data_IF_495971388354
#
_entry.id   IF_495971388354
#
_cell.length_a   1.000
_cell.length_b   1.000
_cell.length_c   1.000
_cell.angle_alpha   90.00
_cell.angle_beta   90.00
_cell.angle_gamma   90.00
#
_symmetry.space_group_name_H-M   'P 1'
#
loop_
_entity.id
_entity.type
_entity.pdbx_description
1 polymer ?
#
# COMPACT_ATOMS: atom_id res chain seq x y z
N UNK A 1 -64.77 34.03 39.85
CA UNK A 1 -65.74 34.92 39.85
C UNK A 1 -64.82 35.21 41.60
N UNK A 2 -64.04 36.10 41.72
CA UNK A 2 -63.28 36.22 43.24
C UNK A 2 -62.14 35.26 43.65
N UNK A 3 -60.86 35.80 43.26
CA UNK A 3 -59.68 36.53 43.59
C UNK A 3 -59.44 36.76 45.22
N UNK A 4 -58.19 37.17 45.51
CA UNK A 4 -57.34 37.57 46.71
C UNK A 4 -56.64 36.31 47.59
N UNK A 5 -55.78 36.17 48.28
CA UNK A 5 -54.86 37.59 48.24
C UNK A 5 -53.56 37.25 48.59
N UNK A 6 -52.24 37.69 48.35
CA UNK A 6 -50.65 37.67 49.06
C UNK A 6 -50.81 38.31 50.48
N UNK A 7 -49.72 37.70 50.77
CA UNK A 7 -49.17 38.89 51.90
C UNK A 7 -47.68 38.13 52.34
N UNK A 8 -46.74 39.00 52.45
CA UNK A 8 -45.00 38.82 53.07
C UNK A 8 -45.70 39.40 54.84
N UNK A 9 -44.30 38.75 55.44
CA UNK A 9 -43.60 39.78 55.77
C UNK A 9 -42.08 39.10 57.05
N UNK A 10 -41.14 39.02 57.00
CA UNK A 10 -40.01 39.13 57.63
C UNK A 10 -39.92 38.77 59.22
N UNK A 11 -38.37 38.21 58.66
CA UNK A 11 -37.14 38.27 59.29
C UNK A 11 -37.21 38.01 61.28
N UNK A 12 -36.22 37.22 61.43
CA UNK A 12 -35.79 37.62 62.37
C UNK A 12 -33.67 37.45 62.05
N UNK A 13 -33.36 38.16 62.66
CA UNK A 13 -31.37 37.91 62.80
C UNK A 13 -30.86 36.81 63.95
N UNK A 14 -30.35 36.42 63.63
CA UNK A 14 -28.89 35.61 63.88
C UNK A 14 -27.67 35.76 63.53
N UNK A 15 -26.87 36.29 63.61
CA UNK A 15 -25.14 36.19 63.75
C UNK A 15 -24.23 36.29 64.86
N UNK A 16 -23.26 36.11 65.36
CA UNK A 16 -22.47 35.24 64.32
C UNK A 16 -21.92 33.92 65.02
N UNK A 17 -21.23 33.24 63.92
CA UNK A 17 -18.97 33.50 64.83
C UNK A 17 -18.76 32.79 63.14
N UNK A 18 -17.54 33.62 63.04
CA UNK A 18 -16.75 33.51 61.51
C UNK A 18 -15.80 32.71 61.90
N UNK A 19 -15.82 31.16 61.83
CA UNK A 19 -14.41 30.37 62.16
C UNK A 19 -13.59 30.04 60.65
N UNK A 20 -12.27 31.36 60.71
CA UNK A 20 -11.59 31.30 59.66
C UNK A 20 -11.08 29.71 59.56
N UNK A 21 -11.41 28.84 58.88
CA UNK A 21 -10.43 27.60 58.44
C UNK A 21 -9.53 27.52 57.08
N UNK A 22 -8.54 28.38 56.74
CA UNK A 22 -8.28 27.94 55.98
C UNK A 22 -7.68 26.59 55.50
N UNK A 23 -8.32 26.25 54.20
CA UNK A 23 -8.12 24.96 53.82
C UNK A 23 -6.55 24.89 52.97
N UNK A 24 -5.51 24.38 53.73
CA UNK A 24 -4.54 23.75 53.03
C UNK A 24 -4.97 23.33 51.86
N UNK A 25 -4.24 23.63 50.76
CA UNK A 25 -4.36 23.61 48.98
C UNK A 25 -3.07 22.08 49.31
N UNK A 26 -3.49 21.25 49.62
CA UNK A 26 -2.65 19.79 49.26
C UNK A 26 -2.98 19.68 47.86
N UNK A 27 -1.64 19.87 46.85
CA UNK A 27 -1.89 19.75 46.08
C UNK A 27 -1.55 18.08 45.70
N UNK A 28 -2.78 17.32 45.68
CA UNK A 28 -2.78 16.08 44.91
C UNK A 28 -2.04 15.84 43.84
N UNK A 29 -0.83 15.41 43.76
CA UNK A 29 -0.17 14.82 42.56
C UNK A 29 -1.77 13.50 42.34
N UNK A 30 -2.34 13.44 41.30
CA UNK A 30 -2.98 12.20 40.75
C UNK A 30 -1.71 11.52 40.23
N UNK A 31 -1.33 10.44 40.94
CA UNK A 31 -0.46 9.16 39.75
C UNK A 31 -1.32 9.26 38.63
N UNK A 32 -0.31 9.45 37.90
CA UNK A 32 -0.97 9.21 35.99
C UNK A 32 -0.84 7.60 35.60
N UNK A 33 -2.27 7.54 35.79
CA UNK A 33 -2.19 5.46 35.34
C UNK A 33 -1.39 5.33 34.44
N UNK A 34 -0.80 3.84 34.82
CA UNK A 34 0.25 3.49 34.15
C UNK A 34 -0.10 3.20 32.11
N UNK A 35 0.15 3.98 31.81
CA UNK A 35 0.14 4.20 30.16
C UNK A 35 0.15 2.40 29.80
N UNK A 36 -0.96 1.24 29.24
CA UNK A 36 -0.61 -0.10 28.98
C UNK A 36 0.28 0.12 27.76
N UNK A 37 1.39 0.15 28.04
CA UNK A 37 2.28 0.05 26.71
C UNK A 37 1.64 -1.69 26.51
N UNK A 38 0.71 -1.19 25.29
CA UNK A 38 0.80 -3.17 24.42
C UNK A 38 1.95 -3.41 24.21
N UNK A 39 2.29 -4.56 24.49
CA UNK A 39 3.80 -5.64 24.39
C UNK A 39 4.16 -5.28 23.19
N UNK A 40 5.25 -4.87 23.12
CA UNK A 40 5.96 -4.64 21.91
C UNK A 40 6.35 -6.00 21.85
N UNK A 41 5.88 -6.65 20.18
CA UNK A 41 5.43 -7.45 19.39
C UNK A 41 7.36 -8.43 19.80
N UNK A 42 7.86 -8.88 20.81
CA UNK A 42 8.85 -9.32 20.56
C UNK A 42 8.82 -10.73 19.48
N UNK A 43 8.54 -10.46 18.45
CA UNK A 43 9.09 -11.45 17.10
C UNK A 43 10.71 -11.39 17.02
N UNK A 44 11.42 -12.30 16.96
CA UNK A 44 13.03 -12.46 16.39
C UNK A 44 13.21 -10.80 15.23
N UNK A 45 13.92 -10.27 15.96
CA UNK A 45 14.40 -9.18 14.90
C UNK A 45 15.22 -9.96 13.57
N UNK A 46 14.95 -10.66 12.33
CA UNK A 46 15.96 -10.40 11.18
C UNK A 46 16.43 -9.04 11.25
N UNK A 47 17.08 -8.33 11.64
CA UNK A 47 18.07 -7.43 11.14
C UNK A 47 18.95 -7.85 9.70
N UNK A 48 19.10 -6.92 9.22
CA UNK A 48 19.64 -7.12 7.84
C UNK A 48 20.18 -5.69 7.05
N UNK A 49 21.57 -5.60 6.87
CA UNK A 49 22.14 -4.16 7.02
C UNK A 49 21.60 -3.62 5.79
N UNK A 50 20.80 -4.10 4.54
CA UNK A 50 20.38 -3.92 3.44
C UNK A 50 18.95 -2.87 3.46
N UNK A 51 18.19 -3.57 5.00
CA UNK A 51 16.78 -2.83 5.09
C UNK A 51 17.16 -1.47 5.10
N UNK A 52 17.93 -0.93 5.99
CA UNK A 52 18.33 0.64 6.17
C UNK A 52 18.35 1.41 4.97
N UNK A 53 19.52 0.56 4.12
CA UNK A 53 19.87 1.43 2.80
C UNK A 53 18.56 0.96 1.51
N UNK A 54 18.09 0.03 1.47
CA UNK A 54 16.66 0.36 1.16
C UNK A 54 15.35 0.99 1.52
N UNK A 55 15.70 1.87 2.55
CA UNK A 55 14.84 2.81 3.62
C UNK A 55 15.53 3.98 3.05
N UNK A 56 16.66 4.03 2.90
CA UNK A 56 17.12 5.46 1.97
C UNK A 56 16.80 5.93 0.78
N UNK A 57 17.20 4.80 0.50
CA UNK A 57 17.24 4.88 -1.46
C UNK A 57 15.49 5.30 -1.81
N UNK A 58 14.30 4.36 -0.90
CA UNK A 58 13.15 4.18 -1.25
C UNK A 58 12.54 5.96 -0.54
N UNK A 59 12.81 6.49 0.61
CA UNK A 59 12.51 7.56 1.38
C UNK A 59 13.06 8.75 0.58
N UNK A 60 13.86 8.77 -0.44
CA UNK A 60 15.22 9.70 -1.08
C UNK A 60 14.26 10.00 -2.49
N UNK A 61 13.77 9.18 -2.73
CA UNK A 61 14.15 8.74 -4.66
C UNK A 61 12.29 8.65 -4.78
N UNK A 62 11.75 8.30 -3.84
CA UNK A 62 9.80 7.91 -3.91
C UNK A 62 9.18 9.33 -3.00
N UNK A 63 7.90 9.16 -3.93
CA UNK A 63 7.30 10.69 -2.69
C UNK A 63 6.16 9.91 -2.11
N UNK A 64 5.37 10.60 -1.24
CA UNK A 64 4.34 10.25 -0.94
C UNK A 64 3.13 9.95 -2.08
N UNK A 65 2.60 9.79 -3.23
CA UNK A 65 2.33 9.60 -4.30
C UNK A 65 3.00 7.98 -4.90
N UNK A 66 3.93 7.39 -4.56
CA UNK A 66 4.90 6.50 -5.11
C UNK A 66 4.88 7.17 -6.56
N UNK A 67 5.30 8.06 -6.94
CA UNK A 67 6.06 8.78 -7.77
C UNK A 67 7.58 9.01 -7.79
N UNK A 68 8.65 8.61 -8.88
CA UNK A 68 9.83 8.61 -8.65
C UNK A 68 10.82 9.32 -9.28
N UNK A 69 11.66 9.68 -8.63
CA UNK A 69 12.81 10.28 -8.93
C UNK A 69 13.72 9.93 -9.78
N UNK A 70 13.50 9.81 -11.00
CA UNK A 70 14.46 8.80 -12.03
C UNK A 70 15.85 9.83 -12.12
N UNK A 71 15.52 10.58 -12.41
CA UNK A 71 16.69 11.08 -12.83
C UNK A 71 17.73 11.43 -11.73
N UNK A 72 17.27 12.07 -10.16
CA UNK A 72 18.70 11.63 -9.24
C UNK A 72 18.13 10.75 -8.91
N UNK A 73 17.57 9.65 -8.62
CA UNK A 73 18.33 8.14 -8.60
C UNK A 73 19.33 7.56 -9.81
N UNK A 74 18.58 8.28 -11.34
CA UNK A 74 20.32 7.51 -11.90
C UNK A 74 21.08 8.43 -11.52
N UNK A 75 21.78 9.82 -11.49
CA UNK A 75 22.46 10.23 -10.94
C UNK A 75 23.49 9.83 -9.21
N UNK A 76 22.17 8.73 -8.54
CA UNK A 76 23.22 8.52 -7.75
C UNK A 76 22.80 7.08 -7.61
N UNK A 77 22.83 6.14 -8.86
CA UNK A 77 22.67 4.52 -8.72
C UNK A 77 23.40 3.62 -8.41
N UNK A 78 24.78 4.56 -7.62
CA UNK A 78 25.84 3.19 -7.18
C UNK A 78 25.12 3.34 -5.78
N UNK A 79 23.84 3.95 -5.05
CA UNK A 79 22.76 3.50 -3.95
C UNK A 79 22.45 2.58 -4.11
N UNK A 80 21.57 2.10 -5.63
CA UNK A 80 21.17 0.99 -6.02
C UNK A 80 21.87 -0.11 -5.93
N UNK A 81 23.10 -0.05 -6.42
CA UNK A 81 23.92 -1.63 -7.19
C UNK A 81 24.27 -1.43 -5.73
N UNK A 82 24.69 -0.82 -4.66
CA UNK A 82 25.17 -1.38 -3.28
C UNK A 82 24.17 -2.17 -2.49
N UNK A 83 22.97 -2.21 -2.66
CA UNK A 83 21.98 -3.09 -1.89
C UNK A 83 21.44 -4.13 -3.12
N UNK A 84 21.79 -4.09 -4.65
CA UNK A 84 21.31 -5.46 -4.98
C UNK A 84 22.29 -6.07 -5.25
N UNK A 85 23.98 -5.55 -4.74
CA UNK A 85 25.25 -6.78 -4.27
C UNK A 85 25.27 -6.97 -3.45
N UNK A 86 23.98 -6.59 -1.93
CA UNK A 86 23.93 -7.52 -0.50
C UNK A 86 22.96 -8.55 -1.29
N UNK A 87 22.12 -8.37 -1.68
CA UNK A 87 20.95 -9.37 -2.08
C UNK A 87 21.54 -10.64 -3.16
N UNK A 88 22.47 -10.01 -3.96
CA UNK A 88 23.56 -11.20 -4.86
C UNK A 88 24.48 -12.24 -3.71
N UNK A 89 25.09 -11.08 -2.60
CA UNK A 89 25.81 -11.79 -1.56
C UNK A 89 25.06 -12.69 0.12
N UNK A 90 23.93 -12.32 -0.07
CA UNK A 90 22.85 -12.82 1.10
C UNK A 90 23.37 -14.41 0.80
N UNK A 91 23.89 -15.14 2.14
CA UNK A 91 23.90 -16.57 2.43
C UNK A 91 22.53 -17.20 2.16
N UNK A 92 22.50 -18.51 1.44
CA UNK A 92 21.58 -19.26 1.73
C UNK A 92 20.85 -19.64 2.72
N UNK A 93 21.98 -19.74 3.66
CA UNK A 93 21.72 -21.01 4.69
C UNK A 93 20.78 -19.38 5.65
N UNK A 94 21.26 -18.07 5.81
CA UNK A 94 20.57 -16.91 6.63
C UNK A 94 19.55 -16.85 5.68
N UNK A 95 18.93 -16.66 4.88
CA UNK A 95 17.97 -16.59 4.33
C UNK A 95 17.02 -17.86 4.75
N UNK A 96 17.66 -19.20 4.76
CA UNK A 96 16.74 -20.27 4.88
C UNK A 96 16.23 -20.47 6.59
N UNK A 97 16.57 -19.66 7.19
CA UNK A 97 16.53 -19.61 8.63
C UNK A 97 15.24 -18.17 9.07
N UNK A 98 15.12 -17.49 8.26
CA UNK A 98 13.88 -16.31 8.22
C UNK A 98 12.52 -17.20 8.09
N UNK A 99 11.56 -16.47 9.18
CA UNK A 99 10.32 -16.56 9.01
C UNK A 99 9.53 -16.20 7.75
N UNK A 100 8.53 -16.93 7.53
CA UNK A 100 7.85 -16.65 6.29
C UNK A 100 7.71 -15.29 5.60
N UNK A 101 7.30 -14.35 6.58
CA UNK A 101 7.00 -13.10 6.37
C UNK A 101 8.72 -12.33 6.32
N UNK A 102 9.42 -12.66 6.92
CA UNK A 102 10.87 -11.78 6.27
C UNK A 102 11.19 -12.17 4.53
N UNK A 103 10.65 -13.39 4.55
CA UNK A 103 11.09 -13.90 2.56
C UNK A 103 10.26 -13.74 2.37
N UNK A 104 9.10 -13.32 2.77
CA UNK A 104 7.91 -12.72 1.62
C UNK A 104 8.39 -11.23 1.54
N UNK A 105 8.76 -10.28 2.63
CA UNK A 105 9.32 -9.03 2.41
C UNK A 105 10.49 -8.78 1.53
N UNK A 106 11.66 -9.37 1.85
CA UNK A 106 13.01 -9.54 0.98
C UNK A 106 12.43 -9.68 -0.10
N UNK A 107 11.92 -10.39 -0.67
CA UNK A 107 11.13 -10.41 -2.18
C UNK A 107 10.57 -9.67 -2.93
N UNK A 108 9.84 -9.24 -2.29
CA UNK A 108 9.34 -7.69 -2.55
C UNK A 108 9.82 -6.67 -3.03
N UNK A 109 11.05 -6.32 -1.81
CA UNK A 109 11.77 -5.20 -1.98
C UNK A 109 12.46 -5.52 -3.02
N UNK A 110 13.57 -7.05 -3.32
CA UNK A 110 13.96 -7.22 -4.36
C UNK A 110 13.43 -7.10 -5.56
N UNK A 111 11.98 -7.08 -5.60
CA UNK A 111 11.35 -7.22 -7.27
C UNK A 111 11.44 -5.72 -7.42
N UNK A 112 11.23 -5.10 -6.44
CA UNK A 112 11.18 -3.51 -6.55
C UNK A 112 11.76 -2.86 -6.78
N UNK A 113 13.08 -2.89 -6.68
CA UNK A 113 14.42 -2.44 -6.42
C UNK A 113 15.35 -2.71 -8.21
N UNK A 114 15.27 -4.18 -8.02
CA UNK A 114 15.50 -4.16 -9.75
C UNK A 114 14.52 -3.95 -10.81
N UNK A 115 12.90 -3.66 -10.34
CA UNK A 115 12.70 -3.05 -11.49
C UNK A 115 12.66 -1.53 -11.52
N UNK A 116 13.50 -0.95 -10.36
CA UNK A 116 14.12 0.83 -10.36
C UNK A 116 15.12 0.69 -11.30
N UNK A 117 16.60 -0.45 -10.86
CA UNK A 117 17.40 -0.39 -11.33
C UNK A 117 17.44 -0.60 -13.12
N UNK A 118 16.14 -1.56 -13.70
CA UNK A 118 16.20 -1.47 -15.26
C UNK A 118 15.68 -0.31 -15.83
N UNK A 119 14.56 0.33 -15.31
CA UNK A 119 14.14 1.48 -15.49
C UNK A 119 15.04 2.69 -15.41
N UNK A 120 16.13 3.01 -14.68
CA UNK A 120 16.70 3.87 -14.61
C UNK A 120 18.27 3.74 -15.11
N UNK A 121 18.04 2.49 -15.48
CA UNK A 121 19.57 2.21 -16.98
C UNK A 121 18.57 2.66 -18.54
N UNK A 122 17.94 2.83 -18.47
CA UNK A 122 16.86 2.93 -19.22
C UNK A 122 16.13 4.19 -19.94
N UNK A 123 16.39 5.11 -18.29
CA UNK A 123 15.72 6.57 -18.65
C UNK A 123 16.79 7.56 -18.87
N UNK A 124 16.55 8.55 -19.73
CA UNK A 124 14.75 8.79 -19.90
C UNK A 124 14.54 8.10 -21.01
N UNK A 125 13.09 7.83 -20.60
CA UNK A 125 12.38 6.68 -20.96
C UNK A 125 12.27 7.52 -22.80
N UNK A 126 12.90 6.78 -24.23
CA UNK A 126 12.30 7.98 -24.99
C UNK A 126 12.39 6.58 -26.12
N UNK A 127 11.29 6.65 -27.01
CA UNK A 127 10.99 5.71 -28.16
C UNK A 127 12.02 5.49 -29.08
N UNK A 128 11.67 4.07 -29.35
CA UNK A 128 13.11 3.91 -30.18
C UNK A 128 12.84 3.96 -31.83
N UNK A 129 11.44 4.22 -32.14
CA UNK A 129 10.92 4.67 -33.67
C UNK A 129 10.12 6.18 -34.00
N UNK A 130 9.83 6.48 -34.76
CA UNK A 130 8.51 7.60 -34.53
C UNK A 130 7.15 6.42 -34.66
N UNK A 131 7.07 5.45 -35.30
CA UNK A 131 5.88 4.61 -34.76
C UNK A 131 5.32 4.18 -33.69
N UNK A 132 6.33 4.00 -32.72
CA UNK A 132 6.04 3.68 -31.17
C UNK A 132 6.13 4.93 -30.93
N UNK A 133 6.45 6.49 -31.28
CA UNK A 133 6.25 7.38 -30.79
C UNK A 133 4.89 8.22 -31.02
N UNK A 134 3.95 7.54 -31.56
CA UNK A 134 2.81 8.19 -32.54
C UNK A 134 2.34 7.06 -31.18
N UNK A 135 2.56 5.68 -31.54
CA UNK A 135 1.37 4.29 -30.79
C UNK A 135 1.01 4.62 -29.55
N UNK A 136 2.65 4.93 -28.83
CA UNK A 136 2.40 4.66 -27.24
C UNK A 136 2.62 5.88 -26.45
N UNK A 137 2.95 7.73 -27.35
CA UNK A 137 3.33 8.64 -26.71
C UNK A 137 4.88 9.00 -26.16
N UNK A 138 5.28 9.47 -25.81
CA UNK A 138 6.48 9.94 -25.05
C UNK A 138 6.59 9.24 -23.77
N UNK A 139 7.46 8.98 -22.91
CA UNK A 139 7.79 8.89 -21.51
C UNK A 139 6.80 7.29 -21.18
N UNK A 140 6.65 6.57 -21.96
CA UNK A 140 5.92 5.43 -22.05
C UNK A 140 6.63 4.11 -21.56
N UNK A 141 6.40 2.94 -20.10
CA UNK A 141 6.82 2.10 -20.01
C UNK A 141 7.21 1.33 -20.89
N UNK A 142 6.34 0.96 -21.83
CA UNK A 142 6.11 -0.09 -23.34
C UNK A 142 7.42 -0.43 -24.03
N UNK A 143 8.22 1.36 -24.07
CA UNK A 143 9.23 1.64 -24.91
C UNK A 143 10.74 0.81 -24.33
N UNK A 144 10.25 0.22 -22.83
CA UNK A 144 11.23 -0.77 -22.58
C UNK A 144 10.79 -2.08 -21.99
N UNK A 145 9.98 -2.41 -22.38
CA UNK A 145 8.90 -3.60 -22.28
C UNK A 145 10.02 -5.06 -22.36
N UNK A 146 10.30 -4.93 -23.27
CA UNK A 146 11.45 -6.11 -23.34
C UNK A 146 12.47 -5.73 -22.95
N UNK A 147 13.25 -4.62 -22.59
CA UNK A 147 14.58 -5.13 -21.46
C UNK A 147 13.71 -5.36 -19.87
N UNK A 148 12.88 -4.86 -19.59
CA UNK A 148 12.25 -5.37 -18.58
C UNK A 148 11.88 -6.95 -18.65
N UNK A 149 11.35 -7.66 -19.48
CA UNK A 149 10.85 -8.85 -19.47
C UNK A 149 12.33 -9.90 -19.92
N UNK A 150 13.04 -9.08 -20.63
CA UNK A 150 14.71 -9.72 -20.75
C UNK A 150 15.25 -9.58 -19.51
N UNK A 151 15.46 -8.54 -19.05
CA UNK A 151 16.11 -8.17 -17.70
C UNK A 151 16.40 -9.83 -16.96
N UNK A 152 18.04 -10.20 -16.06
CA UNK A 152 18.35 -10.97 -15.57
C UNK A 152 18.60 -10.23 -14.23
N UNK A 153 18.77 -11.08 -13.20
CA UNK A 153 19.51 -10.77 -12.08
C UNK A 153 20.14 -11.51 -10.88
N UNK A 154 20.80 -11.40 -10.00
CA UNK A 154 21.37 -12.51 -9.45
C UNK A 154 20.89 -12.06 -8.14
N UNK A 155 20.27 -13.35 -6.92
CA UNK A 155 20.31 -13.16 -6.10
C UNK A 155 20.44 -14.35 -5.00
N UNK A 156 21.41 -13.98 -4.13
CA UNK A 156 22.13 -15.14 -2.92
C UNK A 156 22.71 -16.14 -4.23
N UNK A 157 23.52 -15.63 -5.25
CA UNK A 157 24.23 -16.20 -6.46
C UNK A 157 23.64 -17.13 -7.64
N UNK A 158 22.03 -16.82 -7.43
CA UNK A 158 20.93 -17.77 -8.48
C UNK A 158 20.46 -16.71 -9.29
N UNK A 159 20.32 -16.78 -10.54
CA UNK A 159 20.04 -15.97 -11.41
C UNK A 159 18.50 -16.00 -11.67
N UNK A 160 17.57 -14.89 -11.69
CA UNK A 160 16.46 -15.07 -12.10
C UNK A 160 15.89 -13.88 -12.98
N UNK A 161 14.81 -14.45 -13.78
CA UNK A 161 14.12 -13.00 -14.55
C UNK A 161 12.59 -12.39 -13.30
N UNK A 162 12.05 -11.30 -13.55
CA UNK A 162 10.94 -10.99 -13.19
C UNK A 162 9.38 -11.91 -13.39
N UNK A 163 9.53 -12.64 -14.28
CA UNK A 163 8.54 -13.89 -14.30
C UNK A 163 8.96 -14.90 -13.26
N UNK A 164 10.05 -15.37 -13.46
CA UNK A 164 10.48 -16.36 -12.60
C UNK A 164 10.15 -15.95 -11.04
N UNK A 165 10.72 -14.93 -10.80
CA UNK A 165 10.23 -14.28 -9.30
C UNK A 165 8.87 -14.34 -8.94
N UNK A 166 8.10 -13.55 -10.22
CA UNK A 166 6.53 -14.46 -10.03
C UNK A 166 5.83 -14.94 -9.66
N UNK A 167 5.85 -16.34 -10.64
CA UNK A 167 6.01 -17.76 -10.58
C UNK A 167 6.27 -18.33 -9.28
N UNK A 168 7.45 -18.37 -9.10
CA UNK A 168 8.30 -18.86 -8.19
C UNK A 168 7.58 -18.95 -6.77
N UNK A 169 7.96 -17.62 -6.65
CA UNK A 169 7.78 -16.87 -5.18
C UNK A 169 6.72 -16.50 -4.72
N UNK A 170 5.94 -15.53 -5.44
CA UNK A 170 4.84 -14.96 -5.22
C UNK A 170 3.42 -15.68 -5.45
N UNK A 171 3.43 -16.81 -6.64
CA UNK A 171 2.35 -17.57 -7.09
C UNK A 171 2.74 -18.98 -5.97
N UNK A 172 3.99 -19.19 -6.29
CA UNK A 172 3.60 -20.93 -5.87
C UNK A 172 4.32 -21.14 -4.64
N UNK A 173 5.07 -20.25 -4.04
CA UNK A 173 5.44 -20.00 -2.34
C UNK A 173 4.04 -19.44 -1.50
N UNK A 174 4.28 -18.50 -1.98
CA UNK A 174 3.58 -17.30 -0.72
C UNK A 174 2.37 -17.42 -0.57
N UNK A 175 1.83 -17.15 -2.22
CA UNK A 175 0.06 -16.81 -2.91
C UNK A 175 -0.94 -16.04 -1.96
N UNK A 176 -0.24 -15.23 -1.91
CA UNK A 176 -0.93 -14.10 -1.06
C UNK A 176 -1.08 -12.88 -2.40
N UNK A 177 -2.73 -12.80 -2.48
CA UNK A 177 -2.97 -11.93 -3.57
C UNK A 177 -2.62 -10.44 -3.62
N UNK A 178 -2.16 -10.25 -2.12
CA UNK A 178 -1.69 -8.53 -1.71
C UNK A 178 -0.78 -7.93 -2.46
N UNK A 179 0.12 -9.25 -2.66
CA UNK A 179 1.29 -8.87 -2.69
C UNK A 179 1.76 -8.26 -4.70
N UNK A 180 0.45 -8.87 -5.42
CA UNK A 180 0.67 -8.42 -6.47
C UNK A 180 0.48 -6.67 -6.45
N UNK A 181 -0.17 -6.08 -5.65
CA UNK A 181 0.05 -4.55 -5.35
C UNK A 181 1.06 -4.05 -4.57
N UNK A 182 1.89 -4.81 -4.57
CA UNK A 182 2.87 -4.06 -3.70
C UNK A 182 4.35 -4.05 -5.13
N UNK A 183 3.80 -4.72 -5.80
CA UNK A 183 5.18 -5.22 -7.34
C UNK A 183 4.88 -3.65 -7.81
N UNK A 184 5.81 -2.91 -8.56
CA UNK A 184 5.77 -2.15 -9.48
C UNK A 184 5.74 -2.14 -10.76
N UNK A 185 5.22 -1.82 -11.70
CA UNK A 185 5.50 -1.84 -13.13
C UNK A 185 5.77 -0.45 -13.89
N UNK A 186 6.40 0.83 -12.42
CA UNK A 186 6.81 1.96 -13.26
C UNK A 186 5.91 2.61 -13.41
N UNK A 187 4.35 2.51 -14.03
CA UNK A 187 3.54 3.25 -14.46
C UNK A 187 2.59 4.04 -13.75
N UNK A 188 1.59 4.71 -14.31
CA UNK A 188 0.78 5.66 -13.22
C UNK A 188 -0.56 4.95 -12.72
N UNK A 189 -0.68 3.58 -13.88
CA UNK A 189 -1.61 2.54 -13.51
C UNK A 189 -1.48 1.59 -12.65
N UNK A 190 -0.47 1.51 -12.07
CA UNK A 190 0.25 0.15 -11.62
C UNK A 190 0.11 0.80 -10.02
N UNK A 191 0.35 -0.47 -9.12
CA UNK A 191 0.23 0.35 -7.87
C UNK A 191 1.65 1.05 -7.48
N UNK A 192 0.98 2.43 -6.53
CA UNK A 192 1.86 3.37 -6.08
C UNK A 192 3.26 2.21 -5.27
N UNK A 193 4.59 2.98 -5.62
CA UNK A 193 5.50 2.49 -4.68
C UNK A 193 5.88 2.82 -3.67
N UNK A 194 5.62 2.16 -2.20
CA UNK A 194 6.07 2.68 -0.88
C UNK A 194 7.80 3.44 -1.25
N UNK A 195 7.28 4.65 -0.03
CA UNK A 195 8.56 5.04 0.25
C UNK A 195 9.00 4.37 1.37
N UNK A 196 9.02 3.28 1.51
CA UNK A 196 9.50 2.22 2.83
C UNK A 196 9.35 0.80 2.50
N UNK A 197 10.69 0.41 2.59
CA UNK A 197 10.42 -0.95 2.71
C UNK A 197 9.75 -1.97 3.02
N UNK A 198 9.21 -2.99 2.34
CA UNK A 198 8.25 -4.16 3.37
C UNK A 198 8.94 -4.78 4.53
N UNK A 199 8.65 -5.29 5.72
CA UNK A 199 9.49 -5.71 6.61
C UNK A 199 8.21 -6.48 7.14
N UNK A 200 8.60 -7.91 7.48
CA UNK A 200 8.28 -8.96 7.86
C UNK A 200 7.47 -8.97 9.19
N UNK A 201 7.80 -8.32 9.94
CA UNK A 201 7.18 -7.82 11.40
C UNK A 201 5.98 -7.23 11.17
N UNK A 202 5.91 -5.93 9.66
CA UNK A 202 4.49 -5.65 9.48
C UNK A 202 4.24 -5.68 8.13
N UNK A 203 4.76 -6.85 8.02
CA UNK A 203 4.12 -6.83 5.95
C UNK A 203 2.80 -6.71 6.06
N UNK A 204 1.89 -7.76 7.02
CA UNK A 204 0.63 -7.85 7.06
C UNK A 204 -0.36 -6.48 6.95
N UNK A 205 -0.17 -6.00 7.81
CA UNK A 205 -0.18 -4.28 7.70
C UNK A 205 0.59 -3.56 6.41
N UNK A 206 1.50 -3.26 6.01
CA UNK A 206 1.71 -3.16 4.90
C UNK A 206 1.24 -3.53 4.10
N UNK A 207 0.91 -4.80 3.53
CA UNK A 207 0.31 -5.23 2.48
C UNK A 207 -1.30 -4.92 2.16
N UNK A 208 -1.98 -4.66 3.19
CA UNK A 208 -3.25 -4.49 3.67
C UNK A 208 -3.90 -2.55 3.11
N UNK A 209 -2.40 -2.16 3.78
CA UNK A 209 -2.63 -0.31 3.31
C UNK A 209 -2.05 0.20 2.14
N UNK A 210 -1.47 -1.34 1.48
CA UNK A 210 -0.67 -0.88 0.35
C UNK A 210 -2.12 -1.16 -0.61
N UNK A 211 -2.95 -2.21 -0.69
CA UNK A 211 -3.93 -2.78 -1.24
C UNK A 211 -4.47 -0.70 -1.19
N UNK A 212 -5.29 -0.38 -0.04
CA UNK A 212 -5.86 0.89 -0.20
C UNK A 212 -5.07 1.75 -0.46
N UNK A 213 -3.98 1.82 -0.65
CA UNK A 213 -3.31 3.22 -1.77
C UNK A 213 -3.51 2.88 -2.54
N UNK A 214 -3.48 1.78 -3.40
CA UNK A 214 -3.37 1.70 -4.66
C UNK A 214 -5.16 1.86 -5.20
N UNK A 215 -6.20 1.48 -4.72
CA UNK A 215 -7.69 1.69 -4.63
C UNK A 215 -7.92 2.98 -4.34
N UNK A 216 -7.12 4.26 -3.57
CA UNK A 216 -7.27 5.40 -3.11
C UNK A 216 -7.19 5.98 -4.71
N UNK A 217 -6.40 5.67 -5.52
CA UNK A 217 -6.40 6.15 -6.74
C UNK A 217 -7.47 5.92 -7.83
N UNK A 218 -7.86 7.34 -8.27
CA UNK A 218 -8.93 7.30 -9.48
C UNK A 218 -8.83 5.92 -10.73
N UNK A 219 -7.36 5.98 -10.83
CA UNK A 219 -6.99 4.72 -12.10
C UNK A 219 -7.28 3.65 -11.83
N UNK A 220 -7.33 3.46 -10.28
CA UNK A 220 -7.45 1.79 -9.49
C UNK A 220 -9.10 1.41 -9.29
N UNK A 221 -10.04 2.59 -8.84
CA UNK A 221 -11.34 2.41 -8.21
C UNK A 221 -11.91 4.04 -8.69
N UNK A 222 -12.97 3.63 -9.15
CA UNK A 222 -14.06 4.63 -9.10
C UNK A 222 -15.27 4.46 -8.98
N UNK A 223 -16.10 5.04 -8.48
CA UNK A 223 -17.80 5.21 -8.50
C UNK A 223 -18.39 6.27 -8.56
N UNK A 224 -19.35 6.71 -10.06
CA UNK A 224 -19.80 7.60 -10.53
C UNK A 224 -21.04 6.90 -10.06
N UNK A 225 -22.01 7.45 -8.90
CA UNK A 225 -23.15 7.23 -8.51
C UNK A 225 -24.55 7.99 -9.20
N UNK A 226 -24.46 8.59 -10.27
CA UNK A 226 -24.93 9.78 -10.84
C UNK A 226 -25.36 8.62 -11.95
N UNK A 227 -24.36 8.50 -12.69
CA UNK A 227 -24.41 7.21 -13.92
C UNK A 227 -24.40 5.63 -13.06
N UNK A 228 -24.31 5.74 -12.40
CA UNK A 228 -24.55 4.03 -11.53
C UNK A 228 -23.11 3.17 -12.62
N UNK A 229 -22.00 3.52 -12.59
CA UNK A 229 -20.81 3.26 -13.37
C UNK A 229 -20.06 3.29 -12.49
N UNK A 230 -19.07 2.15 -12.13
CA UNK A 230 -17.96 1.36 -11.21
C UNK A 230 -17.20 0.97 -12.30
N UNK A 231 -15.80 1.99 -11.99
CA UNK A 231 -14.80 1.81 -12.83
C UNK A 231 -13.15 0.88 -12.14
N UNK A 232 -12.85 -0.03 -12.57
CA UNK A 232 -11.73 -1.04 -12.03
C UNK A 232 -10.88 -0.76 -12.94
N UNK A 233 -9.63 -1.23 -11.93
CA UNK A 233 -8.66 -1.12 -12.97
C UNK A 233 -8.02 -2.15 -14.01
N UNK A 234 -7.76 -1.80 -15.21
CA UNK A 234 -6.58 -2.66 -15.89
C UNK A 234 -6.30 -4.20 -15.17
N UNK A 235 -5.26 -3.63 -13.99
CA UNK A 235 -5.03 -4.57 -13.24
C UNK A 235 -5.74 -5.74 -12.90
N UNK A 236 -6.63 -5.68 -12.85
CA UNK A 236 -7.73 -6.93 -11.85
C UNK A 236 -8.21 -7.88 -13.27
N UNK A 237 -7.87 -7.36 -14.19
CA UNK A 237 -8.53 -8.28 -16.05
C UNK A 237 -7.40 -8.44 -16.32
N UNK A 238 -6.19 -8.00 -15.74
CA UNK A 238 -4.63 -8.96 -16.54
C UNK A 238 -4.41 -10.07 -16.21
N UNK A 239 -4.23 -11.24 -17.09
CA UNK A 239 -3.66 -12.67 -16.48
C UNK A 239 -2.80 -12.78 -16.23
N UNK A 240 -1.50 -11.87 -15.95
CA UNK A 240 -0.48 -11.80 -14.59
C UNK A 240 -1.18 -12.80 -13.63
N UNK A 241 -2.21 -12.09 -13.14
CA UNK A 241 -3.26 -12.88 -11.55
C UNK A 241 -4.24 -14.15 -11.82
N UNK A 242 -4.33 -14.44 -13.16
CA UNK A 242 -5.65 -14.87 -13.48
C UNK A 242 -5.14 -16.39 -13.55
N UNK A 243 -6.97 -17.12 -13.01
CA UNK A 243 -6.99 -18.20 -12.48
C UNK A 243 -7.15 -18.22 -10.76
N UNK A 244 -5.81 -18.54 -10.45
CA UNK A 244 -5.55 -18.61 -8.75
C UNK A 244 -6.36 -17.58 -8.17
N UNK A 245 -6.70 -16.17 -8.36
CA UNK A 245 -7.21 -14.95 -8.08
C UNK A 245 -8.68 -15.24 -8.03
N UNK A 246 -9.01 -15.74 -9.81
CA UNK A 246 -10.73 -15.98 -9.56
C UNK A 246 -11.27 -17.00 -8.91
N UNK A 247 -10.32 -18.17 -8.31
CA UNK A 247 -10.65 -19.41 -7.66
C UNK A 247 -10.64 -18.71 -6.15
N UNK A 248 -10.09 -17.86 -5.71
CA UNK A 248 -10.23 -17.68 -4.82
C UNK A 248 -11.40 -16.52 -3.79
N UNK A 249 -11.27 -15.41 -5.15
CA UNK A 249 -12.13 -14.19 -4.50
C UNK A 249 -13.39 -14.54 -5.49
N UNK A 250 -13.86 -15.15 -6.41
CA UNK A 250 -15.09 -15.17 -8.05
C UNK A 250 -15.75 -16.22 -7.00
N UNK A 251 -16.26 -15.84 -6.11
CA UNK A 251 -17.41 -16.77 -4.81
C UNK A 251 -18.82 -16.29 -4.88
N UNK A 252 -19.55 -17.00 -4.93
CA UNK A 252 -21.06 -16.98 -5.48
C UNK A 252 -21.94 -16.10 -4.70
N UNK A 253 -21.29 -15.90 -3.55
CA UNK A 253 -22.03 -15.58 -1.81
C UNK A 253 -22.74 -13.59 -2.27
N UNK A 254 -22.22 -13.13 -2.98
CA UNK A 254 -21.60 -11.48 -3.44
C UNK A 254 -21.23 -11.38 -5.16
N UNK A 255 -22.51 -10.44 -5.63
CA UNK A 255 -22.25 -9.99 -6.93
C UNK A 255 -22.17 -11.14 -8.33
N UNK A 256 -23.56 -11.65 -7.93
CA UNK A 256 -23.45 -13.12 -8.61
C UNK A 256 -23.60 -12.57 -10.08
N UNK A 257 -24.16 -11.46 -10.54
CA UNK A 257 -24.89 -10.56 -11.87
C UNK A 257 -23.34 -10.65 -12.49
N UNK A 258 -22.35 -10.76 -11.99
CA UNK A 258 -21.11 -10.38 -12.90
C UNK A 258 -20.17 -11.69 -13.00
N UNK A 259 -19.21 -11.11 -14.42
CA UNK A 259 -18.59 -12.40 -14.86
C UNK A 259 -17.44 -12.64 -13.52
N UNK A 260 -17.12 -13.74 -13.58
CA UNK A 260 -16.37 -14.28 -12.45
C UNK A 260 -14.98 -13.47 -11.98
N UNK A 261 -14.88 -12.81 -13.31
CA UNK A 261 -12.87 -11.92 -13.03
C UNK A 261 -13.61 -11.02 -12.38
N UNK A 262 -14.97 -10.22 -12.72
CA UNK A 262 -15.30 -8.86 -12.28
C UNK A 262 -15.74 -9.00 -10.45
N UNK A 263 -16.27 -10.14 -10.47
CA UNK A 263 -17.14 -11.16 -9.09
C UNK A 263 -15.40 -10.91 -8.40
N UNK A 264 -14.47 -11.41 -8.56
CA UNK A 264 -13.44 -12.03 -7.61
C UNK A 264 -12.93 -10.54 -7.55
N UNK A 265 -12.82 -9.13 -8.26
CA UNK A 265 -12.66 -8.16 -7.70
C UNK A 265 -13.35 -7.58 -6.89
N UNK A 266 -14.93 -7.35 -6.99
CA UNK A 266 -15.75 -6.60 -6.92
C UNK A 266 -15.29 -7.38 -5.01
N UNK A 267 -15.63 -8.60 -4.78
CA UNK A 267 -15.27 -9.55 -3.58
C UNK A 267 -14.03 -8.90 -2.88
N UNK A 268 -12.98 -8.68 -3.71
CA UNK A 268 -11.72 -8.53 -2.74
C UNK A 268 -11.60 -7.45 -2.62
N UNK A 269 -11.92 -5.80 -3.32
CA UNK A 269 -12.03 -4.35 -2.91
C UNK A 269 -12.80 -4.25 -1.74
N UNK A 270 -13.70 -5.22 -1.29
CA UNK A 270 -14.73 -4.94 -0.64
C UNK A 270 -14.43 -5.04 0.79
N UNK A 271 -13.25 -5.42 1.46
CA UNK A 271 -12.31 -5.51 2.57
C UNK A 271 -11.61 -4.21 2.57
N UNK A 272 -11.92 -3.47 1.68
CA UNK A 272 -10.77 -2.20 1.72
C UNK A 272 -11.19 -0.89 1.36
N UNK A 273 -12.36 -0.50 0.62
CA UNK A 273 -13.32 0.20 0.57
C UNK A 273 -14.32 0.63 1.79
N UNK A 274 -14.83 2.27 1.32
CA UNK A 274 -15.47 2.54 2.53
C UNK A 274 -17.15 1.80 2.52
N UNK A 275 -17.35 1.92 3.63
CA UNK A 275 -19.02 1.41 4.22
C UNK A 275 -19.86 1.67 3.18
N UNK A 276 -19.61 3.31 2.71
CA UNK A 276 -20.26 3.90 1.81
C UNK A 276 -20.45 3.33 0.66
N UNK A 277 -19.22 3.08 0.02
CA UNK A 277 -18.71 2.30 -1.36
C UNK A 277 -19.36 0.52 -1.19
N UNK A 278 -19.30 0.10 -0.51
CA UNK A 278 -19.85 -1.29 -0.15
C UNK A 278 -21.62 -1.58 -0.44
N UNK A 279 -21.86 -0.95 0.67
CA UNK A 279 -23.68 -0.50 0.19
C UNK A 279 -24.15 -0.43 -0.86
N UNK A 280 -23.58 0.95 -1.84
CA UNK A 280 -23.72 0.99 -3.17
C UNK A 280 -23.56 -0.39 -3.90
N UNK A 281 -22.00 -1.17 -3.90
CA UNK A 281 -21.98 -2.30 -4.60
C UNK A 281 -22.64 -3.49 -4.25
N UNK A 282 -23.26 -3.73 -2.97
CA UNK A 282 -24.40 -5.32 -2.92
C UNK A 282 -25.29 -4.92 -2.72
N UNK A 283 -26.26 -3.10 -2.60
CA UNK A 283 -27.67 -3.27 -3.22
C UNK A 283 -28.17 -2.43 -4.59
N UNK A 284 -26.99 -1.79 -5.04
CA UNK A 284 -27.54 -1.00 -6.75
C UNK A 284 -27.60 -2.16 -7.57
N UNK A 285 -28.17 -1.41 -9.01
CA UNK A 285 -28.10 -1.74 -10.15
C UNK A 285 -26.72 -0.90 -10.52
N UNK A 286 -25.86 -1.50 -11.20
CA UNK A 286 -25.01 -0.66 -11.99
C UNK A 286 -23.80 -1.69 -12.72
N UNK A 287 -23.61 -1.06 -13.77
CA UNK A 287 -22.65 -1.30 -14.40
C UNK A 287 -20.91 -1.40 -14.01
N UNK A 288 -20.15 -2.06 -14.91
CA UNK A 288 -18.57 -2.34 -14.11
C UNK A 288 -17.75 -1.78 -15.85
N UNK A 289 -17.15 -0.96 -15.85
CA UNK A 289 -15.83 -0.31 -16.72
C UNK A 289 -14.95 -0.75 -16.22
N UNK A 290 -13.40 -1.64 -17.37
CA UNK A 290 -12.20 -1.53 -16.84
C UNK A 290 -11.76 -0.52 -17.61
N UNK A 291 -10.97 -0.11 -16.88
CA UNK A 291 -10.14 1.31 -17.05
C UNK A 291 -9.12 1.00 -18.03
N UNK A 292 -8.78 1.78 -19.03
CA UNK A 292 -7.57 1.53 -19.70
C UNK A 292 -6.05 2.15 -18.83
N UNK A 293 -5.37 0.97 -19.28
CA UNK A 293 -3.69 0.71 -18.32
C UNK A 293 -2.87 2.03 -18.54
N UNK A 294 -2.85 3.16 -17.92
CA UNK A 294 -1.76 4.40 -18.00
C UNK A 294 -0.43 3.87 -18.00
N UNK A 295 0.46 3.34 -19.05
CA UNK A 295 1.61 3.26 -19.50
C UNK A 295 2.81 3.87 -18.99
N UNK A 296 2.48 5.56 -19.01
CA UNK A 296 3.01 6.50 -18.75
C UNK A 296 3.49 6.29 -17.28
N UNK A 297 5.04 6.72 -17.54
CA UNK A 297 5.84 6.31 -16.04
C UNK A 297 5.37 7.09 -15.20
N UNK A 298 5.60 6.19 -14.06
CA UNK A 298 5.73 7.23 -12.46
C UNK A 298 6.47 8.29 -12.42
N UNK A 299 7.12 9.24 -13.06
CA UNK A 299 8.08 10.00 -12.88
C UNK A 299 7.41 11.19 -12.61
N UNK A 300 8.53 11.60 -10.91
CA UNK A 300 8.56 12.64 -9.85
C UNK A 300 9.45 13.76 -10.00
N UNK A 301 9.80 13.47 -11.39
CA UNK A 301 12.03 13.93 -11.38
C UNK A 301 11.33 15.61 -11.82
#
# INVERSE_FOLDING_TARGET
>A
MIVFRKVDVAKALVVPIISLAVPFLVGGCRPAEPVKTEPDDQQPRVTVSFHDKCADILKTFVDAHGMVDYGRLRRNKYQLTTVLEEFRKLDRRRYRSWPKADKIAFWINTYNLQKLNVVVDNYPITPSSRVLAVYWGPQNVRHIEGKISGHTFLVMDEQYTFAEVERRFFRDQFDDPRISFALTSASLSSPPLRNEPYYGRRLGKQLDDQVRRFLSNRLAFAIDREQRMVYLSAMFELSSWGGAFVEKFATDKKFKGHPPVTRAALNFITNYISQKDISFLEIGSYSVKYMKHDWTINDGS
#
